data_IF_096395904207
#
_entry.id   IF_096395904207
#
_cell.length_a   1.000
_cell.length_b   1.000
_cell.length_c   1.000
_cell.angle_alpha   90.00
_cell.angle_beta   90.00
_cell.angle_gamma   90.00
#
_symmetry.space_group_name_H-M   'P 1'
#
loop_
_entity.id
_entity.type
_entity.pdbx_description
1 polymer ?
#
# COMPACT_ATOMS: atom_id res chain seq x y z
N UNK A 1 0.73 -6.98 21.39
CA UNK A 1 1.13 -5.65 20.58
C UNK A 1 2.26 -6.22 19.54
N UNK A 2 2.17 -6.61 18.07
CA UNK A 2 3.01 -6.31 17.17
C UNK A 2 3.16 -4.72 16.19
N UNK A 3 4.19 -4.93 15.68
CA UNK A 3 4.14 -3.67 14.65
C UNK A 3 3.81 -4.59 13.18
N UNK A 4 2.98 -3.97 12.72
CA UNK A 4 2.33 -3.66 11.49
C UNK A 4 2.28 -2.29 10.53
N UNK A 5 1.79 -2.45 9.49
CA UNK A 5 2.00 -1.73 8.46
C UNK A 5 0.66 -0.98 8.32
N UNK A 6 -0.01 0.17 9.30
CA UNK A 6 -1.22 0.85 8.50
C UNK A 6 -1.11 1.47 6.98
N UNK A 7 -2.40 1.73 6.60
CA UNK A 7 -2.53 2.00 5.17
C UNK A 7 -3.49 3.06 5.16
N UNK A 8 -3.52 4.25 4.48
CA UNK A 8 -4.26 4.97 4.47
C UNK A 8 -4.30 5.58 3.12
N UNK A 9 -5.25 5.07 2.33
CA UNK A 9 -5.93 5.20 0.97
C UNK A 9 -5.88 7.41 0.76
N UNK A 10 -6.50 7.78 1.73
CA UNK A 10 -6.55 9.03 1.38
C UNK A 10 -5.57 9.91 1.41
N UNK A 11 -4.11 9.32 1.50
CA UNK A 11 -3.07 9.71 1.45
C UNK A 11 -1.88 9.41 0.49
N UNK A 12 -2.81 8.38 -0.52
CA UNK A 12 -2.00 7.89 -1.34
C UNK A 12 -1.81 9.25 -2.52
N UNK A 13 -0.63 9.30 -3.37
CA UNK A 13 -0.45 10.16 -4.42
C UNK A 13 -0.68 9.48 -5.70
N UNK A 14 -0.35 8.19 -5.41
CA UNK A 14 -0.24 7.40 -6.86
C UNK A 14 1.14 7.14 -7.21
N UNK A 15 2.53 7.76 -6.54
CA UNK A 15 3.93 7.94 -6.96
C UNK A 15 4.19 6.41 -6.84
N UNK A 16 4.12 5.39 -6.91
CA UNK A 16 4.66 3.75 -6.65
C UNK A 16 5.91 4.09 -6.35
N UNK A 17 6.68 5.07 -5.37
CA UNK A 17 7.93 4.58 -5.29
C UNK A 17 8.04 3.41 -4.10
N UNK A 18 6.59 3.33 -3.38
CA UNK A 18 6.98 2.23 -2.38
C UNK A 18 6.76 1.09 -3.25
N UNK A 19 6.71 0.44 -4.25
CA UNK A 19 6.51 -0.93 -5.26
C UNK A 19 7.95 -0.47 -5.49
N UNK A 20 8.61 0.50 -6.82
CA UNK A 20 9.88 -0.05 -6.81
C UNK A 20 10.79 -0.24 -5.37
N UNK A 21 10.68 0.57 -4.42
CA UNK A 21 11.80 0.68 -3.36
C UNK A 21 11.95 -1.14 -3.07
N UNK A 22 10.44 -1.59 -2.77
CA UNK A 22 9.73 -3.19 -2.64
C UNK A 22 10.30 -4.08 -3.35
N UNK A 23 10.46 -3.70 -4.81
CA UNK A 23 11.01 -5.11 -5.34
C UNK A 23 12.69 -4.69 -5.46
N UNK A 24 13.15 -3.50 -5.63
CA UNK A 24 14.86 -3.33 -5.38
C UNK A 24 15.00 -4.18 -4.37
N UNK A 25 14.24 -3.94 -3.02
CA UNK A 25 14.96 -5.06 -1.92
C UNK A 25 14.93 -5.95 -1.85
N UNK A 26 13.62 -6.48 -2.72
CA UNK A 26 13.34 -7.70 -3.01
C UNK A 26 13.89 -8.97 -3.40
N UNK A 27 14.25 -7.98 -4.80
CA UNK A 27 14.42 -9.08 -5.84
C UNK A 27 15.60 -8.36 -7.18
N UNK A 28 15.90 -7.29 -6.56
CA UNK A 28 17.30 -6.71 -7.06
C UNK A 28 16.88 -5.76 -8.18
N UNK A 29 15.49 -5.99 -8.81
CA UNK A 29 14.67 -5.15 -9.94
C UNK A 29 14.07 -4.26 -9.51
N UNK A 30 14.45 -3.32 -10.60
CA UNK A 30 13.04 -1.85 -10.60
C UNK A 30 11.84 -2.21 -11.30
N UNK A 31 11.11 -3.28 -10.96
CA UNK A 31 10.00 -3.75 -11.54
C UNK A 31 9.00 -3.71 -10.36
N UNK A 32 7.94 -2.98 -10.73
CA UNK A 32 6.49 -2.46 -10.00
C UNK A 32 5.92 -4.19 -9.56
N UNK A 33 6.26 -5.08 -11.19
CA UNK A 33 4.97 -6.22 -10.84
C UNK A 33 5.65 -7.04 -9.70
N UNK A 34 7.49 -6.87 -9.44
CA UNK A 34 7.63 -7.57 -8.57
C UNK A 34 7.70 -7.56 -6.72
N UNK A 35 7.00 -6.11 -7.00
CA UNK A 35 6.82 -5.78 -5.38
C UNK A 35 5.37 -6.73 -4.61
N UNK A 36 6.06 -6.26 -3.46
CA UNK A 36 4.63 -6.93 -2.27
C UNK A 36 3.46 -5.95 -1.85
N UNK A 37 3.90 -4.73 -2.76
CA UNK A 37 2.68 -3.50 -2.18
C UNK A 37 2.51 -3.25 -3.74
N UNK A 38 1.13 -3.21 -3.87
CA UNK A 38 0.48 -2.56 -5.23
C UNK A 38 0.23 -1.34 -4.94
N UNK A 39 0.19 -0.34 -6.48
CA UNK A 39 -0.61 0.97 -6.34
C UNK A 39 -1.79 1.06 -7.76
N UNK A 40 -2.44 0.46 -7.23
CA UNK A 40 -3.87 0.60 -8.56
C UNK A 40 -4.30 2.00 -8.59
N UNK A 41 -4.19 2.64 -9.37
CA UNK A 41 -5.16 3.75 -9.76
C UNK A 41 -6.19 3.15 -10.59
N UNK A 42 -7.27 3.41 -9.93
CA UNK A 42 -8.63 3.59 -10.10
C UNK A 42 -9.38 4.70 -10.86
N UNK A 43 -10.42 4.36 -11.79
CA UNK A 43 -11.36 5.08 -12.49
C UNK A 43 -10.79 6.54 -12.84
N UNK A 44 -11.62 7.37 -13.20
CA UNK A 44 -11.56 9.26 -13.98
C UNK A 44 -12.16 10.02 -12.78
N UNK A 45 -11.54 11.01 -11.98
CA UNK A 45 -9.98 11.36 -11.51
C UNK A 45 -9.62 9.57 -11.07
N UNK A 46 -8.25 9.41 -11.17
CA UNK A 46 -7.53 8.82 -10.69
C UNK A 46 -7.21 8.50 -9.39
N UNK A 47 -8.11 7.57 -8.79
CA UNK A 47 -8.47 6.72 -7.16
C UNK A 47 -6.76 5.81 -6.96
N UNK A 48 -5.62 6.59 -6.10
CA UNK A 48 -4.95 5.68 -5.96
C UNK A 48 -4.72 4.75 -4.25
N UNK A 49 -5.48 3.40 -5.19
CA UNK A 49 -5.00 2.27 -4.28
C UNK A 49 -4.15 1.22 -3.73
N UNK A 50 -3.59 1.87 -2.48
CA UNK A 50 -2.29 0.95 -2.19
C UNK A 50 -3.15 -0.15 -1.51
N UNK A 51 -2.49 -1.20 -1.94
CA UNK A 51 -3.02 -2.59 -1.45
C UNK A 51 -1.26 -3.45 -1.29
N UNK A 52 -0.97 -3.60 0.17
CA UNK A 52 -0.15 -4.78 0.90
C UNK A 52 -0.76 -6.13 0.39
N UNK A 53 0.19 -6.92 -0.26
CA UNK A 53 -0.18 -8.33 -0.57
C UNK A 53 0.06 -8.96 0.58
N UNK A 54 -0.74 -10.45 0.97
CA UNK A 54 -0.65 -11.20 1.80
C UNK A 54 0.97 -12.06 2.36
N UNK A 55 1.45 -11.96 1.20
CA UNK A 55 2.91 -12.89 1.32
C UNK A 55 3.86 -11.49 1.78
N UNK A 56 3.41 -10.24 1.86
CA UNK A 56 4.54 -9.34 2.60
C UNK A 56 5.34 -9.82 3.97
N UNK A 57 6.35 -9.52 4.26
CA UNK A 57 7.23 -10.19 5.53
C UNK A 57 7.76 -8.98 6.35
N UNK A 58 6.99 -7.90 5.81
CA UNK A 58 7.28 -6.54 6.47
C UNK A 58 8.76 -6.57 6.49
N UNK A 59 9.93 -6.75 5.63
CA UNK A 59 11.53 -7.06 5.54
C UNK A 59 11.66 -7.04 6.90
N UNK A 60 11.41 -8.02 7.79
CA UNK A 60 11.78 -8.85 8.60
C UNK A 60 11.97 -7.80 10.09
N UNK A 61 10.97 -6.51 9.80
CA UNK A 61 10.77 -5.91 10.80
C UNK A 61 11.06 -4.43 10.62
N UNK A 62 11.61 -4.27 9.18
CA UNK A 62 11.87 -3.05 8.51
C UNK A 62 11.59 -2.83 7.54
N UNK A 63 10.28 -2.40 7.26
CA UNK A 63 9.60 -2.15 6.12
C UNK A 63 10.28 -0.86 5.31
N UNK A 64 10.82 -1.52 4.32
CA UNK A 64 11.65 -0.02 2.92
C UNK A 64 10.47 0.81 2.72
N UNK A 65 9.35 0.33 2.74
CA UNK A 65 8.24 0.93 1.55
C UNK A 65 7.81 2.18 2.07
N UNK A 66 7.72 1.84 4.09
CA UNK A 66 7.09 3.21 4.95
C UNK A 66 8.03 4.18 4.81
N UNK A 67 9.72 3.91 4.67
CA UNK A 67 11.02 5.03 4.80
C UNK A 67 10.63 6.17 3.78
N UNK A 68 9.74 5.96 2.27
CA UNK A 68 10.06 5.88 1.09
C UNK A 68 8.39 6.37 0.40
N UNK A 69 7.40 6.70 1.30
CA UNK A 69 5.97 6.92 1.30
C UNK A 69 6.19 8.58 1.92
N UNK A 70 6.54 9.46 1.02
CA UNK A 70 6.66 10.69 1.83
C UNK A 70 5.02 11.51 2.20
N UNK A 71 4.09 10.80 1.74
CA UNK A 71 2.92 11.62 1.71
C UNK A 71 2.14 10.75 3.09
N UNK A 72 2.96 9.47 4.05
CA UNK A 72 2.76 8.72 4.93
C UNK A 72 1.51 8.42 4.71
N UNK A 73 1.13 8.00 3.45
CA UNK A 73 0.35 6.64 3.14
C UNK A 73 0.33 5.32 4.04
N UNK A 74 1.11 5.01 3.91
CA UNK A 74 1.50 3.72 5.04
C UNK A 74 2.62 4.06 6.29
N UNK A 75 2.17 3.45 7.13
CA UNK A 75 2.94 3.81 8.64
C UNK A 75 3.42 2.23 9.29
N UNK A 76 4.37 2.59 9.87
CA UNK A 76 4.79 1.05 10.80
C UNK A 76 4.37 1.97 12.10
N UNK A 77 3.49 0.93 12.92
CA UNK A 77 2.84 1.45 14.27
C UNK A 77 2.31 -0.37 14.87
N UNK A 78 2.69 0.72 16.04
CA UNK A 78 1.63 -1.03 16.69
C UNK A 78 0.83 -1.18 16.89
N UNK A 79 0.03 -2.59 16.60
CA UNK A 79 -1.04 -2.82 16.50
C UNK A 79 -1.66 -3.66 17.44
N UNK A 80 -2.65 -4.13 17.49
CA UNK A 80 -3.37 -5.21 18.54
C UNK A 80 -3.66 -6.62 18.07
N UNK A 81 -3.53 -6.53 16.45
CA UNK A 81 -3.69 -7.39 15.79
C UNK A 81 -3.55 -7.47 14.26
N UNK A 82 -3.19 -8.69 13.43
CA UNK A 82 -2.65 -8.10 12.53
C UNK A 82 -3.66 -7.72 11.58
N UNK A 83 -3.54 -6.53 10.61
CA UNK A 83 -4.93 -6.05 9.78
C UNK A 83 -5.00 -6.64 8.42
N UNK A 84 -6.25 -7.46 8.33
CA UNK A 84 -6.53 -7.85 7.15
C UNK A 84 -6.13 -6.98 5.93
N UNK A 85 -5.94 -7.88 5.17
CA UNK A 85 -5.11 -7.25 3.74
C UNK A 85 -6.09 -7.62 2.91
N UNK A 86 -6.42 -6.49 2.67
CA UNK A 86 -7.19 -6.78 1.26
C UNK A 86 -6.63 -7.58 -0.26
N UNK A 87 -7.34 -8.21 -1.10
CA UNK A 87 -6.77 -8.59 -2.50
C UNK A 87 -6.76 -7.18 -3.54
N UNK A 88 -5.60 -7.33 -4.84
CA UNK A 88 -5.57 -6.34 -5.84
C UNK A 88 -7.11 -6.14 -6.51
N UNK A 89 -7.30 -7.29 -6.45
CA UNK A 89 -8.95 -7.23 -7.00
C UNK A 89 -10.08 -6.65 -6.31
N UNK A 90 -10.06 -6.29 -5.02
CA UNK A 90 -10.97 -5.44 -4.08
C UNK A 90 -10.55 -3.67 -4.54
N UNK A 91 -9.67 -3.57 -5.35
CA UNK A 91 -8.97 -2.05 -5.62
C UNK A 91 -10.16 -1.44 -5.90
N UNK A 92 -10.86 -1.84 -7.20
CA UNK A 92 -12.18 -1.18 -7.59
C UNK A 92 -13.49 -1.03 -6.55
N UNK A 93 -13.86 -1.57 -5.68
CA UNK A 93 -14.51 -1.66 -5.13
C UNK A 93 -14.18 -0.54 -3.80
N UNK A 94 -13.14 -0.76 -3.40
CA UNK A 94 -12.47 0.41 -2.31
C UNK A 94 -12.31 1.69 -2.87
N UNK A 95 -11.77 1.87 -3.96
CA UNK A 95 -12.07 3.30 -4.69
C UNK A 95 -13.47 3.77 -4.75
N UNK A 96 -14.46 2.69 -5.39
CA UNK A 96 -15.52 3.54 -4.82
C UNK A 96 -16.42 3.68 -3.60
N UNK A 97 -16.44 2.94 -2.86
CA UNK A 97 -16.16 3.13 -1.42
C UNK A 97 -15.92 4.54 -1.05
N UNK A 98 -14.32 4.74 -0.95
CA UNK A 98 -14.25 6.04 -0.38
C UNK A 98 -14.70 7.04 -1.51
N UNK A 99 -14.80 7.29 -2.79
CA UNK A 99 -15.41 7.99 -3.03
C UNK A 99 -16.55 8.76 -3.28
N UNK A 100 -17.63 7.68 -2.98
CA UNK A 100 -18.88 7.80 -2.31
C UNK A 100 -19.18 8.13 -0.65
N UNK A 101 -17.99 7.79 0.04
CA UNK A 101 -18.04 8.71 1.29
C UNK A 101 -17.44 10.35 1.10
N UNK A 102 -16.90 10.83 0.52
CA UNK A 102 -16.07 11.93 0.03
C UNK A 102 -17.02 12.98 -0.71
N UNK A 103 -17.95 12.22 -1.37
CA UNK A 103 -18.92 13.09 -2.80
C UNK A 103 -20.19 13.60 -1.99
N UNK A 104 -20.27 13.31 -0.62
CA UNK A 104 -21.17 14.56 -0.07
C UNK A 104 -21.46 15.60 0.24
#
# INVERSE_FOLDING_TARGET
MERHIEVRMEKCTGCRLCELTCSAIKTGKFNPRDSRIKVCLVGIPEIPVPVILENCDYCFGSPVCVRFCLPKAIEWKEMEAKPIRPKVSDANRMAQDWLASVSQ
#
